data_IF_562771489773
#
_entry.id   IF_562771489773
#
_cell.length_a   1.000
_cell.length_b   1.000
_cell.length_c   1.000
_cell.angle_alpha   90.00
_cell.angle_beta   90.00
_cell.angle_gamma   90.00
#
_symmetry.space_group_name_H-M   'P 1'
#
loop_
_entity.id
_entity.type
_entity.pdbx_description
1 polymer ?
#
# COMPACT_ATOMS: atom_id res chain seq x y z
N UNK A 1 11.57 -7.64 2.42
CA UNK A 1 11.98 -7.83 1.34
C UNK A 1 12.01 -6.40 0.61
N UNK A 2 13.14 -5.94 0.35
CA UNK A 2 12.96 -4.60 -0.20
C UNK A 2 13.39 -4.77 -1.58
N UNK A 3 11.73 -5.08 -2.71
CA UNK A 3 12.08 -4.77 -3.96
C UNK A 3 12.34 -3.29 -4.52
N UNK A 4 13.19 -2.85 -4.72
CA UNK A 4 13.93 -2.01 -5.79
C UNK A 4 13.41 -2.26 -7.30
N UNK A 5 12.49 -1.70 -7.59
CA UNK A 5 12.11 -1.85 -9.13
C UNK A 5 11.40 -2.21 -9.90
N UNK A 6 10.10 -1.54 -10.68
CA UNK A 6 9.47 -2.10 -11.62
C UNK A 6 8.48 -2.36 -11.52
N UNK A 7 7.21 -1.94 -11.76
CA UNK A 7 6.37 -2.88 -12.21
C UNK A 7 6.63 -3.10 -13.55
N UNK A 8 6.31 -4.75 -13.44
CA UNK A 8 5.78 -5.57 -14.39
C UNK A 8 6.52 -6.73 -14.10
N UNK A 9 5.89 -7.79 -13.90
CA UNK A 9 5.78 -9.32 -13.73
C UNK A 9 7.20 -10.03 -12.49
N UNK A 10 6.60 -9.95 -11.34
CA UNK A 10 7.59 -10.99 -10.35
C UNK A 10 7.64 -12.20 -11.58
N UNK A 11 9.13 -12.39 -11.49
CA UNK A 11 9.40 -13.94 -12.32
C UNK A 11 9.24 -15.30 -11.24
N UNK A 12 7.95 -15.78 -11.47
CA UNK A 12 7.62 -16.88 -10.90
C UNK A 12 8.86 -17.61 -11.07
N UNK A 13 9.68 -18.19 -10.27
CA UNK A 13 10.79 -18.99 -10.55
C UNK A 13 9.60 -20.42 -10.41
N UNK A 14 10.50 -21.41 -11.27
CA UNK A 14 9.47 -22.61 -11.96
C UNK A 14 8.93 -23.29 -10.37
N UNK A 15 10.05 -23.21 -9.19
CA UNK A 15 9.37 -23.99 -7.80
C UNK A 15 8.18 -23.38 -7.68
N UNK A 16 7.65 -22.35 -7.37
CA UNK A 16 6.20 -22.19 -7.24
C UNK A 16 5.00 -22.70 -8.31
N UNK A 17 5.74 -22.42 -9.44
CA UNK A 17 4.10 -22.91 -10.32
C UNK A 17 3.94 -24.41 -10.13
N UNK A 18 4.87 -25.69 -9.07
CA UNK A 18 4.81 -26.80 -8.64
C UNK A 18 3.77 -26.75 -7.63
N UNK A 19 3.83 -25.19 -6.86
CA UNK A 19 2.50 -25.39 -5.50
C UNK A 19 1.29 -24.69 -6.21
N UNK A 20 1.39 -24.27 -7.24
CA UNK A 20 0.02 -23.29 -7.74
C UNK A 20 0.05 -22.05 -6.61
N UNK A 21 1.45 -21.52 -6.22
CA UNK A 21 1.37 -20.57 -5.54
C UNK A 21 1.95 -19.14 -6.21
N UNK A 22 1.78 -18.14 -5.62
CA UNK A 22 1.86 -17.03 -6.50
C UNK A 22 2.71 -15.70 -5.55
N UNK A 23 3.50 -15.02 -5.70
CA UNK A 23 3.94 -13.58 -5.02
C UNK A 23 3.89 -12.84 -5.76
N UNK A 24 2.87 -11.58 -5.28
CA UNK A 24 3.05 -10.38 -5.84
C UNK A 24 2.95 -9.27 -5.29
N UNK A 25 3.38 -7.76 -6.41
CA UNK A 25 3.82 -6.76 -5.42
C UNK A 25 2.78 -5.93 -5.94
N UNK A 26 1.97 -5.29 -5.02
CA UNK A 26 1.10 -4.45 -5.65
C UNK A 26 1.58 -2.37 -5.77
N UNK A 27 1.53 -1.55 -6.19
CA UNK A 27 2.14 -0.40 -5.51
C UNK A 27 1.39 0.49 -5.58
N UNK A 28 1.15 1.00 -4.15
CA UNK A 28 0.26 1.75 -3.33
C UNK A 28 0.76 2.37 -2.15
N UNK A 29 1.94 3.41 -2.50
CA UNK A 29 2.41 4.02 -1.78
C UNK A 29 2.36 4.51 -0.17
N UNK A 30 1.05 5.02 -0.07
CA UNK A 30 0.33 5.77 0.76
C UNK A 30 -1.11 4.93 1.00
N UNK A 31 -1.36 3.52 0.26
CA UNK A 31 -2.69 2.82 0.52
C UNK A 31 -4.05 3.13 0.07
N UNK A 32 -3.65 4.38 0.47
CA UNK A 32 -5.03 5.16 -0.44
C UNK A 32 -4.71 6.25 -1.45
N UNK A 33 -5.32 6.72 -2.70
CA UNK A 33 -5.20 7.65 -3.86
C UNK A 33 -4.33 8.48 -3.21
N UNK A 34 -3.21 8.36 -4.16
CA UNK A 34 -2.27 9.63 -3.91
C UNK A 34 -1.91 10.22 -6.33
N UNK A 35 -0.88 11.28 -6.18
CA UNK A 35 -0.36 11.48 -7.12
C UNK A 35 1.03 10.69 -7.05
N UNK A 36 1.06 9.49 -6.46
CA UNK A 36 2.48 8.75 -6.62
C UNK A 36 2.32 7.57 -6.76
N UNK A 37 0.99 7.12 -7.57
CA UNK A 37 0.62 5.96 -7.97
C UNK A 37 0.63 5.10 -9.17
N UNK A 38 1.89 6.06 -9.55
CA UNK A 38 2.71 5.16 -10.87
C UNK A 38 3.88 5.10 -10.28
N UNK A 39 4.14 4.02 -10.14
CA UNK A 39 5.40 3.22 -10.19
C UNK A 39 6.39 3.60 -10.86
N UNK A 40 6.53 4.31 -11.91
CA UNK A 40 7.04 4.80 -12.87
C UNK A 40 7.66 6.09 -12.79
N UNK A 41 6.62 7.07 -11.92
CA UNK A 41 6.29 8.97 -11.87
C UNK A 41 6.26 8.76 -10.69
N UNK A 42 6.79 8.44 -9.44
CA UNK A 42 6.52 8.28 -8.11
C UNK A 42 7.14 9.42 -7.09
N UNK A 43 8.21 9.81 -7.85
CA UNK A 43 9.27 10.25 -7.30
C UNK A 43 8.90 11.86 -7.13
N UNK A 44 7.43 12.21 -6.65
CA UNK A 44 7.07 13.91 -6.89
C UNK A 44 7.75 14.66 -5.58
N UNK A 45 7.90 15.71 -5.56
CA UNK A 45 8.39 16.96 -4.50
C UNK A 45 6.64 17.08 -3.61
N UNK A 46 5.96 17.41 -4.49
CA UNK A 46 4.98 17.44 -3.52
C UNK A 46 3.75 16.47 -3.64
N UNK A 47 3.89 15.69 -2.37
CA UNK A 47 3.34 14.14 -2.63
C UNK A 47 2.05 14.90 -2.25
N UNK A 48 0.57 14.23 -2.52
CA UNK A 48 -0.49 14.63 -2.20
C UNK A 48 -1.45 13.23 -2.19
N UNK A 49 -1.96 13.15 -1.17
CA UNK A 49 -3.17 11.60 -0.97
C UNK A 49 -4.51 12.17 -0.79
N UNK A 50 -5.15 11.40 -1.22
CA UNK A 50 -6.60 11.46 -0.77
C UNK A 50 -6.95 10.71 0.29
N UNK A 51 -7.09 11.11 2.15
CA UNK A 51 -6.72 10.09 2.77
C UNK A 51 -8.14 9.23 2.82
N UNK A 52 -9.27 9.64 2.46
CA UNK A 52 -10.66 9.15 2.43
C UNK A 52 -11.17 7.96 1.15
N UNK A 53 -9.83 8.00 0.14
CA UNK A 53 -10.42 7.39 -0.97
C UNK A 53 -9.20 6.08 -1.17
N UNK A 54 -9.84 4.86 -0.89
CA UNK A 54 -9.16 3.84 -1.17
C UNK A 54 -9.74 2.81 -1.97
N UNK A 55 -10.42 2.93 -2.65
CA UNK A 55 -11.32 1.97 -3.85
C UNK A 55 -10.96 1.22 -4.96
N UNK A 56 -10.63 2.37 -5.72
CA UNK A 56 -9.41 2.07 -6.48
C UNK A 56 -7.75 1.23 -6.10
N UNK A 57 -7.72 0.73 -4.89
CA UNK A 57 -6.67 -0.06 -4.36
C UNK A 57 -7.32 -1.42 -4.21
N UNK A 58 -8.48 -0.69 -3.25
CA UNK A 58 -8.99 -2.12 -2.84
C UNK A 58 -9.14 -3.34 -3.56
N UNK A 59 -9.59 -2.80 -4.75
CA UNK A 59 -10.32 -3.88 -5.56
C UNK A 59 -9.08 -5.02 -6.26
N UNK A 60 -8.00 -4.51 -6.27
CA UNK A 60 -6.98 -5.24 -6.12
C UNK A 60 -6.20 -6.07 -5.03
N UNK A 61 -6.80 -6.12 -4.03
CA UNK A 61 -6.83 -6.89 -3.07
C UNK A 61 -7.96 -7.87 -2.51
N UNK A 62 -9.14 -8.36 -3.04
CA UNK A 62 -9.97 -9.29 -3.00
C UNK A 62 -9.09 -10.19 -3.51
N UNK A 63 -9.87 -11.66 -2.66
CA UNK A 63 -9.36 -12.91 -3.09
C UNK A 63 -7.56 -13.24 -3.16
N UNK A 64 -7.23 -12.75 -2.46
CA UNK A 64 -5.92 -12.58 -2.08
C UNK A 64 -5.72 -13.03 -0.39
N UNK A 65 -4.84 -14.70 -0.23
CA UNK A 65 -4.90 -15.43 0.84
C UNK A 65 -4.03 -14.53 1.98
N UNK A 66 -2.86 -13.68 1.54
CA UNK A 66 -2.38 -13.16 2.54
C UNK A 66 -1.97 -11.95 1.88
N UNK A 67 -2.47 -11.02 2.66
CA UNK A 67 -2.09 -9.70 2.60
C UNK A 67 -1.22 -8.75 3.24
N UNK A 68 0.32 -8.67 2.90
CA UNK A 68 1.35 -8.02 3.72
C UNK A 68 1.18 -6.26 3.10
N UNK A 69 0.70 -5.59 3.72
CA UNK A 69 0.51 -4.20 3.97
C UNK A 69 1.64 -3.12 4.42
N UNK A 70 2.62 -2.39 3.71
CA UNK A 70 3.19 -1.48 4.53
C UNK A 70 2.92 -0.10 4.28
N UNK A 71 3.08 0.76 4.59
CA UNK A 71 3.57 2.33 4.49
C UNK A 71 4.41 3.16 4.89
N UNK A 72 4.67 4.04 4.35
CA UNK A 72 5.60 5.46 4.97
C UNK A 72 4.36 6.27 4.98
N UNK A 73 4.58 7.28 5.86
CA UNK A 73 3.65 8.82 5.90
C UNK A 73 4.46 9.60 5.46
N UNK A 74 4.69 9.97 4.29
CA UNK A 74 5.84 11.18 3.64
C UNK A 74 5.04 12.13 2.88
N UNK A 75 3.52 12.47 2.91
CA UNK A 75 2.83 13.17 1.86
C UNK A 75 2.06 14.04 2.56
N UNK A 76 1.55 15.30 1.61
CA UNK A 76 0.60 16.26 2.41
C UNK A 76 -0.68 15.67 2.02
N UNK A 77 -1.83 15.87 2.37
CA UNK A 77 -3.35 15.71 1.93
C UNK A 77 -4.11 16.69 1.20
N UNK A 78 -5.27 15.89 0.62
CA UNK A 78 -5.37 16.76 -0.59
C UNK A 78 -6.69 17.73 -0.86
N UNK A 79 -7.25 16.99 0.55
CA UNK A 79 -8.70 17.92 0.76
C UNK A 79 -8.49 19.38 1.68
N UNK A 80 -8.47 20.35 1.01
CA UNK A 80 -8.27 21.57 1.28
C UNK A 80 -6.69 21.54 1.59
N UNK A 81 -6.08 22.79 0.85
CA UNK A 81 -4.58 23.50 0.95
C UNK A 81 -4.08 22.95 2.92
N UNK A 82 -4.72 22.18 3.44
CA UNK A 82 -4.14 22.21 5.17
C UNK A 82 -3.17 21.10 5.14
N UNK A 83 -1.65 22.15 5.41
CA UNK A 83 -0.68 21.43 5.44
C UNK A 83 -1.14 20.69 7.06
N UNK A 84 -1.41 19.16 7.19
CA UNK A 84 -2.00 18.24 8.14
C UNK A 84 -0.54 17.40 8.99
N UNK A 85 -0.65 17.75 10.02
CA UNK A 85 1.00 16.82 10.56
C UNK A 85 0.87 15.84 10.03
N UNK A 86 1.98 14.93 9.61
CA UNK A 86 1.99 13.36 9.30
C UNK A 86 1.64 12.55 9.95
N UNK A 87 1.28 12.80 11.86
CA UNK A 87 0.72 11.37 12.34
C UNK A 87 -0.57 11.47 12.40
N UNK A 88 -1.20 12.81 11.89
CA UNK A 88 -2.88 12.91 11.74
C UNK A 88 -3.13 12.34 10.22
N UNK A 89 -2.59 12.47 9.15
CA UNK A 89 -1.90 11.93 8.16
C UNK A 89 -2.56 11.02 8.11
N UNK A 90 -1.25 9.79 8.79
CA UNK A 90 -1.16 8.85 8.81
C UNK A 90 -2.49 7.68 10.13
N UNK A 91 -2.95 8.49 11.09
CA UNK A 91 -3.64 8.04 11.75
C UNK A 91 -5.38 8.41 10.52
N UNK A 92 -5.74 9.14 9.78
CA UNK A 92 -6.38 9.23 8.35
C UNK A 92 -6.42 7.83 7.64
N UNK A 93 -5.42 7.98 6.95
CA UNK A 93 -4.91 6.68 6.27
C UNK A 93 -4.96 5.51 6.79
N UNK A 94 -4.57 5.02 8.16
CA UNK A 94 -4.69 3.69 8.39
C UNK A 94 -6.43 3.11 9.04
N UNK A 95 -7.32 4.30 9.20
CA UNK A 95 -8.66 4.50 9.23
C UNK A 95 -8.96 4.45 8.46
N UNK A 96 -8.60 4.52 7.27
CA UNK A 96 -9.77 4.60 5.89
C UNK A 96 -9.36 2.83 5.72
N UNK A 97 -8.18 2.49 5.61
CA UNK A 97 -7.53 1.10 5.30
C UNK A 97 -8.27 -0.01 5.92
N UNK A 98 -8.11 0.27 7.36
CA UNK A 98 -8.70 -0.60 8.26
C UNK A 98 -10.22 -1.03 8.03
N UNK A 99 -11.24 0.24 7.99
CA UNK A 99 -12.57 0.34 7.50
C UNK A 99 -12.91 -0.67 6.07
N UNK A 100 -12.14 -0.35 5.29
CA UNK A 100 -12.20 -0.99 3.93
C UNK A 100 -11.97 -2.53 4.06
N UNK A 101 -10.66 -3.29 5.05
CA UNK A 101 -10.45 -4.08 5.30
C UNK A 101 -11.58 -4.90 5.80
N UNK A 102 -11.99 -4.27 7.23
CA UNK A 102 -13.42 -5.11 7.73
C UNK A 102 -14.42 -5.01 6.74
N UNK A 103 -14.86 -4.66 6.24
CA UNK A 103 -15.74 -5.12 4.93
C UNK A 103 -15.35 -5.28 3.60
N UNK A 104 -14.25 -5.66 3.20
CA UNK A 104 -13.80 -6.77 2.43
C UNK A 104 -13.00 -7.92 2.30
N UNK A 105 -12.79 -7.95 3.86
CA UNK A 105 -11.93 -9.06 3.94
C UNK A 105 -13.04 -10.39 5.19
N UNK A 106 -12.70 -11.44 4.26
CA UNK A 106 -13.32 -12.89 4.90
C UNK A 106 -11.87 -13.50 5.65
N UNK A 107 -11.98 -13.29 7.31
CA UNK A 107 -11.05 -13.45 7.92
C UNK A 107 -11.03 -14.81 7.66
N UNK A 108 -11.51 -15.78 7.82
CA UNK A 108 -11.49 -17.58 7.32
C UNK A 108 -10.56 -17.90 6.30
N UNK A 109 -10.45 -16.89 4.87
CA UNK A 109 -10.05 -16.88 4.20
C UNK A 109 -8.66 -16.41 4.04
N UNK A 110 -8.51 -15.26 4.39
CA UNK A 110 -7.63 -14.56 3.87
C UNK A 110 -6.53 -13.57 5.06
N UNK A 111 -5.17 -13.82 5.48
CA UNK A 111 -4.66 -13.02 6.62
C UNK A 111 -3.99 -12.36 6.33
N UNK A 112 -4.00 -11.14 6.97
CA UNK A 112 -3.73 -9.58 6.88
C UNK A 112 -2.40 -9.15 8.03
N UNK A 113 -1.76 -8.60 7.61
CA UNK A 113 -0.37 -8.45 8.43
C UNK A 113 -0.30 -6.93 7.59
N UNK A 114 0.50 -6.10 8.71
CA UNK A 114 1.02 -4.55 8.66
C UNK A 114 2.51 -4.47 8.95
N UNK A 115 3.73 -4.34 8.06
CA UNK A 115 5.07 -4.14 8.44
C UNK A 115 5.17 -2.99 9.38
N UNK A 116 5.51 -2.84 10.05
CA UNK A 116 6.18 -1.51 10.83
C UNK A 116 7.39 -0.63 10.28
N UNK A 117 7.19 0.64 10.59
CA UNK A 117 8.81 1.36 9.89
C UNK A 117 9.46 0.65 9.51
N UNK A 118 10.57 0.34 8.58
CA UNK A 118 11.53 0.08 8.27
C UNK A 118 12.47 1.12 8.99
N UNK A 119 14.06 0.79 9.53
CA UNK A 119 14.84 1.60 9.97
C UNK A 119 15.29 2.74 8.93
N UNK A 120 16.11 3.32 9.30
CA UNK A 120 16.22 4.42 8.35
C UNK A 120 17.71 4.42 8.55
N UNK A 121 19.03 3.77 7.73
CA UNK A 121 20.93 3.93 8.26
C UNK A 121 21.30 5.05 7.85
N UNK A 122 20.58 6.06 7.91
CA UNK A 122 21.55 7.25 7.64
C UNK A 122 22.50 7.89 8.75
N UNK A 123 23.76 8.04 8.31
CA UNK A 123 25.00 8.54 9.19
C UNK A 123 24.88 9.87 9.16
#
# INVERSE_FOLDING_TARGET
MFAHGCGTNVTISNFLQEYNATVEFYWAPFLVESNSDDPRIHSIVDRIIKADSIEKHAVQWKEVDYLVFNTRPSARDWTEYEEISRPQAYARVLRTWSKCLDEMVDPKRTSVFFMSMSPLHSR
#
